data_IF_233299139520
#
_entry.id   IF_233299139520
#
_cell.length_a   1.000
_cell.length_b   1.000
_cell.length_c   1.000
_cell.angle_alpha   90.00
_cell.angle_beta   90.00
_cell.angle_gamma   90.00
#
_symmetry.space_group_name_H-M   'P 1'
#
loop_
_entity.id
_entity.type
_entity.pdbx_description
1 polymer ?
#
# COMPACT_ATOMS: atom_id res chain seq x y z
N UNK A 1 -22.72 35.45 -15.33
CA UNK A 1 -24.40 35.67 -15.47
C UNK A 1 -24.60 33.69 -15.33
N UNK A 2 -24.02 33.51 -14.04
CA UNK A 2 -24.69 31.98 -13.33
C UNK A 2 -26.00 32.26 -12.76
N UNK A 3 -26.87 30.92 -13.38
CA UNK A 3 -28.21 31.11 -13.00
C UNK A 3 -28.13 29.08 -12.30
N UNK A 4 -28.24 30.01 -10.29
CA UNK A 4 -28.30 28.42 -9.49
C UNK A 4 -29.87 28.28 -9.96
N UNK A 5 -29.82 26.62 -9.89
CA UNK A 5 -31.24 26.21 -9.97
C UNK A 5 -31.30 25.67 -8.57
N UNK A 6 -32.07 25.85 -7.94
CA UNK A 6 -33.05 25.69 -7.24
C UNK A 6 -33.63 24.54 -7.32
N UNK A 7 -33.05 23.10 -6.87
CA UNK A 7 -33.87 22.05 -6.62
C UNK A 7 -35.21 22.05 -5.57
N UNK A 8 -36.04 21.95 -5.79
CA UNK A 8 -37.28 22.28 -4.79
C UNK A 8 -37.70 21.05 -4.01
N UNK A 9 -37.91 20.67 -2.62
CA UNK A 9 -37.88 20.19 -1.65
C UNK A 9 -38.93 19.05 -1.64
N UNK A 10 -39.95 19.07 -2.93
CA UNK A 10 -40.96 18.78 -3.27
C UNK A 10 -41.34 17.38 -3.78
N UNK A 11 -39.68 17.22 -4.54
CA UNK A 11 -39.50 15.77 -5.66
C UNK A 11 -38.83 14.88 -4.62
N UNK A 12 -38.85 14.43 -3.35
CA UNK A 12 -38.25 13.51 -2.00
C UNK A 12 -39.49 13.10 -1.52
N UNK A 13 -40.55 13.50 -1.25
CA UNK A 13 -41.52 12.91 -0.71
C UNK A 13 -42.52 11.80 -1.73
N UNK A 14 -42.04 11.77 -2.97
CA UNK A 14 -42.72 10.59 -4.00
C UNK A 14 -42.38 9.49 -3.54
N UNK A 15 -41.18 9.10 -2.85
CA UNK A 15 -40.30 7.49 -2.87
C UNK A 15 -40.41 6.94 -1.61
N UNK A 16 -41.13 7.46 -0.82
CA UNK A 16 -41.28 6.64 1.00
C UNK A 16 -43.08 6.70 0.96
N UNK A 17 -43.78 5.71 0.07
CA UNK A 17 -44.58 5.25 0.47
C UNK A 17 -44.87 4.75 1.59
N UNK A 18 -45.75 5.18 2.45
CA UNK A 18 -46.41 4.92 4.06
C UNK A 18 -47.51 3.71 3.75
N UNK A 19 -47.23 2.09 4.24
CA UNK A 19 -47.90 0.74 4.39
C UNK A 19 -47.78 0.79 5.28
N UNK A 20 -48.49 1.23 6.32
CA UNK A 20 -48.48 0.96 8.26
C UNK A 20 -49.82 -0.20 8.11
N UNK A 21 -49.42 -1.62 7.30
CA UNK A 21 -50.86 -2.87 8.14
C UNK A 21 -50.79 -3.24 9.14
N UNK A 22 -51.78 -2.68 10.11
CA UNK A 22 -52.10 -2.95 11.61
C UNK A 22 -52.86 -4.69 11.55
N UNK A 23 -51.85 -5.61 11.49
CA UNK A 23 -52.19 -7.15 11.98
C UNK A 23 -52.63 -7.07 13.69
N UNK A 24 -53.61 -7.55 13.76
CA UNK A 24 -54.59 -7.86 14.88
C UNK A 24 -54.77 -9.29 14.98
N UNK A 25 -53.66 -9.51 15.95
CA UNK A 25 -52.91 -11.29 16.09
C UNK A 25 -54.02 -11.29 17.18
N UNK A 26 -54.85 -12.11 17.14
CA UNK A 26 -55.92 -13.14 18.27
C UNK A 26 -54.71 -14.10 19.20
N UNK A 27 -54.47 -13.68 20.61
CA UNK A 27 -53.80 -14.61 21.00
C UNK A 27 -54.36 -16.02 21.24
N UNK A 28 -54.58 -17.03 20.83
CA UNK A 28 -55.13 -18.05 21.00
C UNK A 28 -53.86 -18.98 21.75
N UNK A 29 -53.79 -19.17 23.20
CA UNK A 29 -53.12 -19.48 23.86
C UNK A 29 -53.24 -21.45 23.82
N UNK A 30 -52.57 -22.47 23.27
CA UNK A 30 -52.51 -23.60 23.99
C UNK A 30 -50.86 -23.62 24.68
N UNK A 31 -51.18 -24.22 26.20
CA UNK A 31 -49.62 -24.78 26.80
C UNK A 31 -49.25 -25.95 26.06
N UNK A 32 -48.22 -25.80 25.81
CA UNK A 32 -47.69 -27.09 25.18
C UNK A 32 -46.64 -27.34 25.65
N UNK A 33 -46.43 -27.96 26.76
CA UNK A 33 -44.94 -28.50 27.44
C UNK A 33 -43.95 -29.59 26.50
N UNK A 34 -43.25 -28.40 26.06
CA UNK A 34 -42.21 -28.88 25.42
C UNK A 34 -40.70 -29.13 25.66
N UNK A 35 -40.45 -30.07 26.02
CA UNK A 35 -39.09 -30.60 26.95
C UNK A 35 -37.75 -30.40 25.56
N UNK A 36 -37.23 -28.95 26.73
CA UNK A 36 -36.16 -28.48 25.44
C UNK A 36 -34.79 -29.50 26.18
N UNK A 37 -34.82 -30.49 25.41
CA UNK A 37 -32.94 -31.42 25.07
C UNK A 37 -32.21 -30.46 24.54
N UNK A 38 -31.31 -29.72 25.42
CA UNK A 38 -30.43 -29.02 24.77
C UNK A 38 -29.51 -30.05 24.57
N UNK A 39 -29.25 -30.10 23.26
CA UNK A 39 -28.41 -30.71 22.54
C UNK A 39 -27.22 -29.79 22.50
N UNK A 40 -26.31 -29.73 23.19
CA UNK A 40 -24.87 -29.07 23.10
C UNK A 40 -24.19 -29.15 22.04
N UNK A 41 -24.52 -28.21 20.99
CA UNK A 41 -23.68 -28.63 19.78
C UNK A 41 -22.46 -27.93 20.23
N UNK A 42 -21.76 -28.90 20.41
CA UNK A 42 -19.80 -28.63 20.84
C UNK A 42 -19.49 -28.04 19.06
N UNK A 43 -19.52 -26.99 18.89
CA UNK A 43 -19.11 -26.39 17.78
C UNK A 43 -17.33 -26.51 17.92
N UNK A 44 -17.24 -27.90 16.92
CA UNK A 44 -15.83 -28.04 16.59
C UNK A 44 -15.34 -26.74 16.18
N UNK A 45 -14.41 -25.42 16.91
CA UNK A 45 -13.79 -24.88 16.33
C UNK A 45 -12.88 -25.87 15.74
N UNK A 46 -12.59 -26.06 14.80
CA UNK A 46 -11.87 -26.61 13.48
C UNK A 46 -11.31 -25.66 12.84
N UNK A 47 -10.14 -25.00 13.66
CA UNK A 47 -9.29 -24.07 12.58
C UNK A 47 -8.57 -24.67 11.96
N UNK A 48 -9.89 -24.55 10.74
CA UNK A 48 -9.25 -24.49 9.01
C UNK A 48 -7.62 -23.92 9.12
N UNK A 49 -6.30 -24.14 9.81
CA UNK A 49 -5.22 -23.80 9.15
C UNK A 49 -4.95 -24.43 7.82
N UNK A 50 -4.92 -23.00 6.79
CA UNK A 50 -5.32 -23.49 5.22
C UNK A 50 -3.52 -23.86 5.54
N UNK A 51 -3.20 -25.07 5.06
CA UNK A 51 -1.72 -24.79 4.71
C UNK A 51 -1.53 -23.74 3.95
N UNK A 52 -0.55 -22.33 3.88
CA UNK A 52 -0.35 -21.81 2.94
C UNK A 52 1.09 -21.98 1.90
N UNK A 53 0.70 -21.71 1.21
CA UNK A 53 2.26 -22.27 0.19
C UNK A 53 3.32 -21.88 0.45
N UNK A 54 4.33 -22.62 0.41
CA UNK A 54 6.00 -22.06 0.72
C UNK A 54 6.23 -21.11 -0.20
N UNK A 55 6.82 -19.57 -0.22
CA UNK A 55 6.47 -18.74 -1.46
C UNK A 55 8.03 -18.67 -1.42
N UNK A 56 8.77 -18.89 -2.55
CA UNK A 56 10.04 -18.97 -3.23
C UNK A 56 10.48 -17.52 -3.42
N UNK A 57 11.45 -16.87 -3.43
CA UNK A 57 11.97 -15.38 -3.53
C UNK A 57 13.06 -15.58 -3.76
N UNK A 58 13.09 -14.36 -5.20
CA UNK A 58 14.32 -13.98 -5.89
C UNK A 58 15.50 -13.88 -4.50
N UNK A 59 16.89 -13.86 -5.21
CA UNK A 59 18.11 -13.31 -3.97
C UNK A 59 17.94 -11.89 -3.77
N UNK A 60 17.11 -11.09 -4.64
CA UNK A 60 16.58 -9.57 -4.50
C UNK A 60 15.98 -9.05 -4.02
N UNK A 61 14.34 -10.41 -3.69
CA UNK A 61 14.08 -9.83 -2.86
C UNK A 61 14.77 -10.66 -1.43
N UNK A 62 15.38 -11.29 -1.22
CA UNK A 62 15.74 -11.78 0.53
C UNK A 62 17.11 -10.41 0.36
N UNK A 63 17.64 -10.13 -0.23
CA UNK A 63 18.28 -8.58 0.21
C UNK A 63 17.62 -7.44 0.42
N UNK A 64 16.65 -7.25 0.33
CA UNK A 64 15.56 -6.54 0.35
C UNK A 64 15.17 -6.53 1.75
N UNK A 65 14.83 -7.98 2.07
CA UNK A 65 14.56 -8.42 3.61
C UNK A 65 15.47 -7.99 4.83
N UNK A 66 16.60 -7.64 4.24
CA UNK A 66 17.85 -7.22 5.00
C UNK A 66 17.59 -5.94 5.55
N UNK A 67 17.10 -4.76 4.99
CA UNK A 67 16.25 -3.62 5.41
C UNK A 67 14.98 -4.01 6.39
N UNK A 68 14.35 -4.21 6.33
CA UNK A 68 13.14 -4.18 7.34
C UNK A 68 13.09 -3.90 8.57
N UNK A 69 11.95 -2.95 8.60
CA UNK A 69 12.16 -1.96 10.04
C UNK A 69 11.87 -0.86 9.80
N UNK A 70 12.17 0.12 11.05
CA UNK A 70 11.83 1.74 10.82
C UNK A 70 13.08 1.88 10.70
N UNK A 71 13.25 3.33 9.96
CA UNK A 71 13.59 4.38 9.54
C UNK A 71 13.93 5.78 9.45
N UNK A 72 14.87 6.51 10.18
CA UNK A 72 14.37 8.02 9.70
C UNK A 72 15.80 8.59 9.39
N UNK A 73 15.33 10.06 8.99
CA UNK A 73 16.59 10.46 8.73
C UNK A 73 16.02 11.76 7.83
N UNK A 74 17.48 12.12 6.48
CA UNK A 74 17.10 13.70 5.70
C UNK A 74 17.49 13.52 4.66
N UNK A 75 16.49 13.57 3.52
CA UNK A 75 16.51 13.57 2.03
C UNK A 75 17.11 15.36 1.58
N UNK A 76 18.16 15.24 0.94
CA UNK A 76 18.19 16.39 0.26
C UNK A 76 17.80 16.33 -1.75
N UNK A 77 17.19 17.41 -1.85
CA UNK A 77 16.82 17.34 -3.23
C UNK A 77 17.55 18.12 -3.83
N UNK A 78 17.53 18.30 -5.34
CA UNK A 78 18.03 18.73 -6.81
C UNK A 78 18.42 20.26 -6.57
N UNK A 79 17.26 21.00 -5.64
CA UNK A 79 17.13 22.56 -5.78
C UNK A 79 18.00 22.85 -4.43
N UNK A 80 18.42 22.03 -3.62
CA UNK A 80 19.03 22.25 -2.12
C UNK A 80 18.44 22.06 -0.98
N UNK A 81 16.65 21.86 -1.46
CA UNK A 81 15.68 21.54 0.25
C UNK A 81 16.31 20.40 0.94
N UNK A 82 16.15 20.38 2.14
CA UNK A 82 16.32 19.42 3.21
C UNK A 82 15.30 19.22 3.90
N UNK A 83 14.62 17.55 3.75
CA UNK A 83 13.33 17.04 4.21
C UNK A 83 13.38 16.21 5.45
N UNK A 84 12.53 15.95 6.25
CA UNK A 84 12.64 15.05 7.09
C UNK A 84 11.74 13.90 6.29
N UNK A 85 12.60 12.52 6.71
CA UNK A 85 11.66 11.02 6.10
C UNK A 85 11.71 9.94 7.18
N UNK A 86 10.45 9.38 7.38
CA UNK A 86 10.43 8.69 7.89
C UNK A 86 10.01 7.69 6.46
N UNK A 87 10.45 6.44 7.11
CA UNK A 87 9.81 5.02 6.19
C UNK A 87 10.38 3.75 7.20
N UNK A 88 8.85 2.98 6.74
CA UNK A 88 9.41 1.48 7.32
C UNK A 88 8.68 0.45 6.40
N UNK A 89 10.15 -0.43 6.41
CA UNK A 89 9.79 -1.87 5.64
C UNK A 89 9.12 -3.03 6.18
N UNK A 90 8.26 -3.65 5.60
CA UNK A 90 7.08 -4.65 6.25
C UNK A 90 7.42 -5.57 5.30
N UNK A 91 7.56 -7.15 5.89
CA UNK A 91 7.05 -8.27 4.95
C UNK A 91 5.92 -8.84 5.62
N UNK A 92 5.22 -8.81 3.94
CA UNK A 92 3.57 -9.21 4.43
C UNK A 92 3.34 -9.76 2.98
N UNK A 93 1.61 -10.36 3.15
CA UNK A 93 1.09 -10.88 2.36
C UNK A 93 2.56 -12.84 2.19
N UNK A 94 2.32 -13.40 2.91
CA UNK A 94 2.90 -14.56 3.35
C UNK A 94 4.32 -14.77 2.84
N UNK A 95 4.71 -13.73 3.09
CA UNK A 95 6.22 -13.28 3.06
C UNK A 95 6.53 -13.03 1.35
N UNK A 96 6.09 -13.13 0.60
CA UNK A 96 6.04 -12.93 -1.10
C UNK A 96 5.78 -11.63 -1.45
N UNK A 97 5.54 -10.47 -0.51
CA UNK A 97 5.70 -8.75 -0.88
C UNK A 97 6.23 -8.59 0.37
N UNK A 98 7.10 -7.01 -0.15
CA UNK A 98 7.32 -6.04 1.38
C UNK A 98 6.79 -4.76 0.74
N UNK A 99 6.56 -4.05 1.76
CA UNK A 99 5.71 -2.87 1.70
C UNK A 99 6.47 -2.08 2.48
N UNK A 100 6.94 -0.82 1.90
CA UNK A 100 7.53 0.18 2.15
C UNK A 100 6.00 1.52 2.19
N UNK A 101 6.56 2.13 3.21
CA UNK A 101 5.46 3.35 3.90
C UNK A 101 6.61 4.29 4.10
N UNK A 102 6.45 5.27 3.17
CA UNK A 102 7.50 6.51 3.14
C UNK A 102 6.46 7.88 3.47
N UNK A 103 7.36 8.23 4.52
CA UNK A 103 6.61 9.53 4.96
C UNK A 103 7.80 10.75 4.39
N UNK A 104 7.76 11.58 3.74
CA UNK A 104 8.13 13.10 3.36
C UNK A 104 7.74 14.34 3.64
N UNK A 105 8.30 15.06 4.87
CA UNK A 105 7.58 16.20 4.79
C UNK A 105 5.97 16.45 5.40
N UNK A 106 5.79 14.90 6.17
CA UNK A 106 4.34 14.54 6.84
C UNK A 106 3.39 13.96 4.97
N UNK A 107 3.90 13.76 4.13
CA UNK A 107 3.26 13.27 2.93
C UNK A 107 3.32 11.78 2.90
N UNK A 108 2.08 11.02 2.88
CA UNK A 108 2.81 9.41 2.78
C UNK A 108 2.68 8.67 1.87
N UNK A 109 3.38 8.21 1.66
CA UNK A 109 3.30 7.39 0.01
C UNK A 109 3.44 5.40 0.11
N UNK A 110 3.31 4.76 -0.30
CA UNK A 110 3.55 3.46 -0.37
C UNK A 110 4.19 2.84 -1.65
N UNK A 111 5.17 2.00 -1.22
CA UNK A 111 5.87 1.13 -2.43
C UNK A 111 5.30 0.30 -2.14
N UNK A 112 5.06 -1.45 -2.93
CA UNK A 112 5.12 -2.50 -3.19
C UNK A 112 6.28 -3.16 -3.57
N UNK A 113 7.07 -4.12 -3.22
CA UNK A 113 7.93 -4.45 -3.93
C UNK A 113 7.37 -6.08 -4.07
N UNK A 114 7.97 -6.77 -5.05
CA UNK A 114 6.97 -8.63 -4.95
C UNK A 114 8.37 -9.22 -6.19
N UNK A 115 8.30 -10.04 -5.70
CA UNK A 115 8.90 -11.00 -7.50
C UNK A 115 7.91 -11.30 -8.52
N UNK A 116 7.66 -11.20 -9.61
CA UNK A 116 7.62 -11.19 -10.69
C UNK A 116 8.06 -12.04 -11.80
N UNK A 117 7.97 -13.15 -11.72
CA UNK A 117 8.26 -14.39 -13.05
C UNK A 117 10.17 -14.31 -12.58
N UNK A 118 10.44 -14.21 -11.51
CA UNK A 118 11.46 -14.22 -10.47
C UNK A 118 12.71 -12.68 -10.84
N UNK A 119 11.83 -12.33 -10.97
CA UNK A 119 12.59 -10.84 -11.62
C UNK A 119 11.71 -9.90 -10.20
N UNK A 120 12.81 -9.17 -9.44
CA UNK A 120 12.04 -8.31 -8.36
C UNK A 120 11.51 -6.65 -8.80
N UNK A 121 10.16 -6.20 -8.69
CA UNK A 121 9.71 -5.14 -9.32
C UNK A 121 9.41 -4.40 -8.14
N UNK A 122 8.71 -2.98 -8.33
CA UNK A 122 7.96 -2.53 -7.35
C UNK A 122 7.02 -1.32 -7.67
N UNK A 123 5.38 -1.49 -6.84
CA UNK A 123 4.95 0.02 -7.58
C UNK A 123 4.92 0.29 -6.49
N UNK A 124 5.13 1.93 -6.99
CA UNK A 124 4.80 3.08 -5.89
C UNK A 124 3.73 3.93 -6.08
N UNK A 125 3.13 4.18 -4.96
CA UNK A 125 1.68 4.86 -4.83
C UNK A 125 1.89 6.12 -4.53
N UNK A 126 2.39 7.22 -5.34
CA UNK A 126 2.86 8.80 -5.25
C UNK A 126 1.68 9.64 -5.10
N UNK A 127 2.25 10.83 -3.96
CA UNK A 127 1.55 11.72 -3.65
C UNK A 127 1.10 12.61 -5.30
N UNK A 128 1.60 12.48 -5.92
CA UNK A 128 1.62 12.71 -7.48
C UNK A 128 0.30 12.41 -8.12
N UNK A 129 -0.21 11.50 -7.26
CA UNK A 129 -1.75 10.84 -7.70
C UNK A 129 -1.57 9.89 -9.13
N UNK A 130 -0.42 9.23 -9.40
CA UNK A 130 -0.50 7.93 -10.03
C UNK A 130 0.71 7.17 -9.18
N UNK A 131 0.92 5.98 -10.02
CA UNK A 131 1.58 4.99 -9.77
C UNK A 131 2.51 3.74 -10.20
N UNK A 132 3.64 4.82 -10.84
CA UNK A 132 4.83 4.04 -11.31
C UNK A 132 5.19 2.82 -11.39
N UNK A 133 5.38 2.19 -12.24
CA UNK A 133 5.91 0.70 -11.78
C UNK A 133 7.71 1.07 -12.10
N UNK A 134 8.33 -0.12 -11.08
CA UNK A 134 9.66 -0.34 -11.63
C UNK A 134 9.66 -1.48 -11.55
N UNK A 135 10.78 -1.86 -12.11
CA UNK A 135 11.50 -2.99 -12.31
C UNK A 135 12.97 -3.06 -12.07
N UNK A 136 14.04 -4.29 -11.47
CA UNK A 136 15.21 -4.32 -11.10
C UNK A 136 15.93 -4.34 -12.02
N UNK A 137 16.73 -3.51 -12.32
CA UNK A 137 17.74 -3.24 -13.78
C UNK A 137 19.44 -3.47 -12.92
N UNK A 138 19.18 -3.57 -11.87
CA UNK A 138 20.55 -3.86 -11.66
C UNK A 138 20.54 -4.11 -9.87
N UNK A 139 21.78 -5.03 -9.75
CA UNK A 139 22.04 -5.69 -8.01
C UNK A 139 23.20 -6.17 -7.62
N UNK A 140 24.01 -5.34 -6.48
CA UNK A 140 25.26 -5.70 -6.03
C UNK A 140 25.26 -6.34 -4.98
N UNK A 141 26.27 -6.40 -4.32
CA UNK A 141 26.28 -7.17 -2.72
C UNK A 141 25.51 -6.18 -1.72
N UNK A 142 25.46 -4.63 -1.94
CA UNK A 142 25.12 -3.49 -1.33
C UNK A 142 24.01 -2.36 -1.72
N UNK A 143 23.29 -2.90 -2.93
CA UNK A 143 22.66 -1.74 -3.29
C UNK A 143 21.25 -3.20 -4.72
N UNK A 144 20.28 -2.41 -4.73
CA UNK A 144 19.49 -2.36 -5.53
C UNK A 144 18.84 -1.17 -6.33
N UNK A 145 19.05 -1.30 -7.75
CA UNK A 145 18.72 -0.61 -8.61
C UNK A 145 17.37 -0.58 -9.11
N UNK A 146 16.75 0.43 -9.07
CA UNK A 146 15.22 -0.24 -10.39
C UNK A 146 14.71 0.94 -10.51
N UNK A 147 14.37 0.56 -12.25
CA UNK A 147 14.30 1.79 -13.49
C UNK A 147 13.11 1.23 -13.83
N UNK A 148 12.06 3.01 -14.55
CA UNK A 148 11.02 2.82 -14.43
C UNK A 148 10.34 1.62 -15.68
N UNK A 149 9.10 0.92 -15.07
CA UNK A 149 8.84 0.22 -16.18
C UNK A 149 7.34 0.57 -16.84
N UNK A 150 7.78 1.24 -18.48
CA UNK A 150 6.12 1.66 -18.95
C UNK A 150 4.49 0.77 -18.99
N UNK A 151 5.06 -0.66 -18.18
CA UNK A 151 3.77 -1.05 -18.29
C UNK A 151 2.38 -0.37 -17.64
N UNK A 152 3.09 0.14 -16.63
CA UNK A 152 1.71 1.09 -16.03
C UNK A 152 1.52 2.10 -17.11
N UNK A 153 1.40 3.08 -18.21
CA UNK A 153 1.13 3.66 -18.82
C UNK A 153 1.56 5.06 -19.16
N UNK A 154 2.61 5.21 -18.13
CA UNK A 154 2.48 6.61 -17.88
C UNK A 154 3.80 6.75 -18.98
N UNK A 155 4.14 8.05 -19.32
CA UNK A 155 4.95 8.68 -20.38
C UNK A 155 5.80 10.01 -20.14
N UNK A 156 7.21 9.69 -20.33
CA UNK A 156 8.28 10.54 -20.22
C UNK A 156 7.73 12.04 -21.61
N UNK A 157 8.08 12.55 -21.19
CA UNK A 157 7.55 14.21 -21.73
C UNK A 157 6.04 14.51 -21.96
N UNK A 158 4.60 13.59 -21.01
CA UNK A 158 3.78 13.66 -21.00
C UNK A 158 2.84 13.91 -19.26
N UNK A 159 3.79 12.69 -18.75
CA UNK A 159 3.75 12.39 -17.51
C UNK A 159 5.07 12.93 -16.54
N UNK A 160 4.29 13.64 -15.19
CA UNK A 160 5.65 13.61 -14.07
C UNK A 160 5.03 12.69 -13.31
N UNK A 161 6.67 12.03 -12.85
CA UNK A 161 6.54 10.48 -12.20
C UNK A 161 7.65 9.89 -11.59
N UNK A 162 8.01 9.66 -10.76
CA UNK A 162 9.17 8.62 -9.99
C UNK A 162 9.70 7.67 -11.05
N UNK A 163 10.79 7.92 -11.49
CA UNK A 163 11.05 6.86 -12.36
C UNK A 163 12.42 5.96 -12.16
N UNK A 164 13.52 6.44 -11.09
CA UNK A 164 14.37 5.42 -10.62
C UNK A 164 14.23 5.66 -9.22
N UNK A 165 14.84 4.44 -8.86
CA UNK A 165 15.22 4.22 -7.20
C UNK A 165 16.67 3.47 -7.05
N UNK A 166 17.42 4.06 -6.08
CA UNK A 166 18.62 2.66 -5.88
C UNK A 166 18.18 2.86 -4.06
N UNK A 167 18.55 1.56 -3.79
CA UNK A 167 18.64 1.51 -2.39
C UNK A 167 19.56 0.59 -1.98
N UNK A 168 20.67 1.76 -1.39
CA UNK A 168 22.33 1.38 -1.01
C UNK A 168 22.20 0.69 0.54
N UNK A 169 22.68 0.23 0.94
CA UNK A 169 23.22 0.00 2.25
C UNK A 169 24.68 -0.80 2.62
N UNK A 170 25.26 -1.02 3.71
CA UNK A 170 26.56 -1.56 4.28
C UNK A 170 26.52 -2.30 5.11
N UNK A 171 26.87 -3.79 4.85
CA UNK A 171 26.64 -4.77 5.65
C UNK A 171 27.42 -4.62 7.10
N UNK A 172 28.44 -4.10 6.78
CA UNK A 172 29.05 -3.23 8.42
C UNK A 172 28.70 -2.35 8.98
N UNK A 173 27.69 -1.64 8.35
CA UNK A 173 26.94 -0.53 8.83
C UNK A 173 25.06 -0.86 8.57
N UNK A 174 24.46 -2.27 9.56
CA UNK A 174 23.29 -2.44 9.36
C UNK A 174 22.45 -1.16 9.47
N UNK A 175 22.38 -0.53 10.79
CA UNK A 175 21.93 0.65 10.93
C UNK A 175 21.85 2.00 10.25
N UNK A 176 22.66 1.92 8.64
CA UNK A 176 22.95 3.08 7.94
C UNK A 176 22.18 2.40 6.43
N UNK A 177 21.32 3.37 5.70
CA UNK A 177 20.97 2.99 4.41
C UNK A 177 21.27 4.58 4.03
N UNK A 178 21.14 4.31 2.60
CA UNK A 178 21.20 5.50 1.54
C UNK A 178 19.95 5.13 0.46
N UNK A 179 18.99 5.96 0.52
CA UNK A 179 18.14 5.59 -0.96
C UNK A 179 18.61 6.96 -1.58
N UNK A 180 18.54 6.83 -2.75
CA UNK A 180 18.35 7.91 -4.49
C UNK A 180 17.05 7.79 -4.80
N UNK A 181 16.25 8.56 -5.41
CA UNK A 181 15.54 8.66 -6.02
C UNK A 181 15.72 9.56 -7.61
N UNK A 182 14.85 9.53 -8.33
CA UNK A 182 14.73 10.83 -9.64
C UNK A 182 12.90 10.77 -9.79
N UNK A 183 12.74 12.06 -9.79
CA UNK A 183 11.34 12.27 -10.90
C UNK A 183 11.53 12.99 -12.18
N UNK A 184 10.82 12.46 -12.86
CA UNK A 184 10.83 13.10 -14.38
C UNK A 184 9.52 13.88 -14.70
N UNK A 185 10.17 15.27 -14.98
CA UNK A 185 8.69 16.10 -15.21
C UNK A 185 7.85 16.08 -16.74
N UNK A 186 7.01 16.91 -16.71
CA UNK A 186 6.42 16.47 -18.46
C UNK A 186 7.27 17.13 -19.18
N UNK A 187 8.34 18.11 -18.97
CA UNK A 187 9.40 18.37 -19.97
C UNK A 187 10.86 18.08 -20.07
N UNK A 188 10.81 16.95 -18.88
CA UNK A 188 11.75 16.04 -19.27
C UNK A 188 12.87 16.28 -18.62
N UNK A 189 13.15 17.32 -17.73
CA UNK A 189 13.84 17.64 -16.59
C UNK A 189 13.34 16.37 -15.67
N UNK A 190 14.48 16.63 -15.14
CA UNK A 190 14.91 15.46 -13.89
C UNK A 190 14.88 16.10 -12.39
N UNK A 191 14.29 15.61 -11.58
CA UNK A 191 14.71 16.36 -10.35
C UNK A 191 15.53 15.03 -9.39
N UNK A 192 16.03 14.91 -8.67
CA UNK A 192 16.84 14.04 -8.04
C UNK A 192 17.45 14.02 -6.51
N UNK A 193 17.15 13.24 -5.93
CA UNK A 193 16.99 13.41 -4.26
C UNK A 193 17.54 12.20 -3.92
N UNK A 194 18.53 12.29 -2.46
CA UNK A 194 19.70 11.88 -1.61
C UNK A 194 18.66 11.76 -0.65
N UNK A 195 18.76 10.64 0.05
CA UNK A 195 17.80 10.36 1.55
C UNK A 195 19.45 9.62 2.57
N UNK A 196 19.46 10.12 3.55
CA UNK A 196 20.39 9.18 4.40
C UNK A 196 19.96 9.28 5.66
N UNK A 197 19.95 7.50 5.43
CA UNK A 197 18.47 7.10 7.06
C UNK A 197 19.50 6.27 7.88
N UNK A 198 18.91 6.45 8.99
CA UNK A 198 19.22 5.28 10.67
C UNK A 198 18.14 4.45 10.69
N UNK A 199 18.33 3.18 11.27
CA UNK A 199 17.23 2.78 11.91
C UNK A 199 17.09 2.97 13.03
N UNK A 200 15.41 2.88 13.00
CA UNK A 200 15.19 3.45 14.48
C UNK A 200 14.89 2.45 15.45
N UNK A 201 15.70 2.28 16.56
CA UNK A 201 15.07 0.96 18.36
C UNK A 201 13.85 1.01 17.77
#
# INVERSE_FOLDING_TARGET
MQKDKKVSKKSLELLFGKETNQIKMKIITPILLTIFAHTTIFGQEGSLKAELPVIKTSKAFKQLQQIVGKWKGKMKQSDGKIIDVETEYKVIANGSAISQILIEDGLEMITIFNDRNGTLGAIHYCVLGNQPTLVLSNRTKTSLSFDFDPICGLKAGKDKFFNKHEISYNPKKPNEMIQTGTVINEDRTVNASRTELKRVK
#
